data_IF_205822540841
#
_entry.id   IF_205822540841
#
_cell.length_a   1.000
_cell.length_b   1.000
_cell.length_c   1.000
_cell.angle_alpha   90.00
_cell.angle_beta   90.00
_cell.angle_gamma   90.00
#
_symmetry.space_group_name_H-M   'P 1'
#
loop_
_entity.id
_entity.type
_entity.pdbx_description
1 polymer ?
#
# COMPACT_ATOMS: atom_id res chain seq x y z
N UNK A 1 43.49 15.23 -51.53
CA UNK A 1 42.48 14.12 -51.91
C UNK A 1 42.79 13.08 -50.35
N UNK A 2 41.96 13.08 -49.64
CA UNK A 2 42.20 11.79 -48.71
C UNK A 2 41.28 12.12 -47.12
N UNK A 3 39.99 12.03 -47.25
CA UNK A 3 38.94 12.38 -46.14
C UNK A 3 39.28 10.77 -45.47
N UNK A 4 39.06 11.27 -44.07
CA UNK A 4 39.27 9.72 -43.16
C UNK A 4 37.50 10.41 -42.33
N UNK A 5 36.75 9.59 -42.68
CA UNK A 5 34.99 9.84 -42.05
C UNK A 5 35.24 8.93 -40.50
N UNK A 6 35.10 9.85 -39.84
CA UNK A 6 34.31 9.55 -38.18
C UNK A 6 32.99 8.45 -38.47
N UNK A 7 33.34 7.15 -37.65
CA UNK A 7 32.32 6.45 -37.75
C UNK A 7 31.87 6.36 -36.25
N UNK A 8 30.37 6.77 -35.80
CA UNK A 8 30.31 7.35 -34.67
C UNK A 8 29.48 5.64 -34.61
N UNK A 9 30.34 5.51 -33.43
CA UNK A 9 29.87 4.15 -32.52
C UNK A 9 29.10 4.05 -31.88
N UNK A 10 27.47 3.32 -31.93
CA UNK A 10 25.82 3.11 -31.54
C UNK A 10 26.61 2.50 -30.58
N UNK A 11 26.07 2.48 -29.27
CA UNK A 11 26.18 1.64 -27.81
C UNK A 11 24.85 1.12 -27.77
N UNK A 12 24.93 -0.02 -28.16
CA UNK A 12 23.26 -0.46 -27.75
C UNK A 12 23.30 -0.40 -26.07
N UNK A 13 22.21 0.18 -25.83
CA UNK A 13 21.30 0.19 -24.08
C UNK A 13 21.47 -1.54 -24.09
N UNK A 14 22.15 -1.96 -22.80
CA UNK A 14 22.38 -2.76 -22.35
C UNK A 14 21.04 -3.39 -21.71
N UNK A 15 20.08 -4.27 -21.50
CA UNK A 15 19.22 -4.23 -20.90
C UNK A 15 19.55 -5.18 -19.32
N UNK A 16 18.78 -4.44 -18.34
CA UNK A 16 19.54 -4.44 -17.22
C UNK A 16 18.33 -6.28 -16.81
N UNK A 17 19.06 -6.83 -16.67
CA UNK A 17 19.38 -8.54 -16.10
C UNK A 17 19.38 -8.26 -14.92
N UNK A 18 17.72 -8.33 -14.10
CA UNK A 18 17.76 -8.76 -12.44
C UNK A 18 18.80 -10.19 -12.56
N UNK A 19 19.59 -9.23 -11.48
CA UNK A 19 20.52 -9.98 -10.55
C UNK A 19 19.44 -10.78 -9.34
N UNK A 20 19.17 -11.68 -8.95
CA UNK A 20 18.40 -12.21 -8.48
C UNK A 20 18.39 -12.39 -6.80
N UNK A 21 17.28 -13.23 -6.19
CA UNK A 21 17.51 -13.57 -4.69
C UNK A 21 16.92 -12.41 -3.94
N UNK A 22 15.44 -12.01 -4.17
CA UNK A 22 14.44 -11.56 -2.82
C UNK A 22 13.19 -12.14 -3.20
N UNK A 23 13.29 -13.58 -2.84
CA UNK A 23 11.97 -14.28 -2.91
C UNK A 23 11.19 -13.29 -1.34
N UNK A 24 9.90 -12.11 -1.95
CA UNK A 24 9.24 -11.99 -1.17
C UNK A 24 8.54 -13.43 -0.07
N UNK A 25 7.97 -12.75 0.90
CA UNK A 25 7.48 -14.06 1.60
C UNK A 25 6.39 -14.96 0.72
N UNK A 26 6.31 -16.00 0.59
CA UNK A 26 5.16 -16.77 0.13
C UNK A 26 4.21 -16.70 1.29
N UNK A 27 3.26 -15.46 0.92
CA UNK A 27 2.19 -15.51 1.67
C UNK A 27 1.24 -16.45 1.65
N UNK A 28 0.22 -17.32 2.76
CA UNK A 28 -0.73 -18.00 2.09
C UNK A 28 -1.88 -17.29 1.38
N UNK A 29 -2.21 -18.01 0.53
CA UNK A 29 -3.15 -16.96 -0.42
C UNK A 29 -4.46 -17.23 0.33
N UNK A 30 -4.68 -16.97 1.52
CA UNK A 30 -5.86 -16.95 2.41
C UNK A 30 -6.49 -15.53 3.05
N UNK A 31 -5.91 -14.21 2.84
CA UNK A 31 -5.85 -12.97 3.22
C UNK A 31 -6.87 -12.50 2.16
N UNK A 32 -7.75 -11.40 2.66
CA UNK A 32 -8.88 -11.16 2.02
C UNK A 32 -8.18 -8.86 2.49
N UNK A 33 -9.43 -8.81 1.02
CA UNK A 33 -9.80 -7.31 1.34
C UNK A 33 -11.27 -7.15 2.07
N UNK A 34 -11.26 -6.71 2.67
CA UNK A 34 -13.13 -6.39 2.99
C UNK A 34 -13.22 -5.09 2.50
N UNK A 35 -14.59 -5.05 2.23
CA UNK A 35 -15.47 -3.71 1.80
C UNK A 35 -16.24 -3.27 2.65
N UNK A 36 -16.62 -2.24 3.05
CA UNK A 36 -17.82 -1.95 4.34
C UNK A 36 -18.21 -0.56 4.46
N UNK A 37 -19.18 0.09 3.52
CA UNK A 37 -19.54 1.31 3.71
C UNK A 37 -18.91 2.43 2.51
N UNK A 38 -18.05 1.87 1.82
CA UNK A 38 -16.78 2.31 1.40
C UNK A 38 -15.50 1.89 2.18
N UNK A 39 -15.15 1.70 2.99
CA UNK A 39 -14.14 1.46 3.77
C UNK A 39 -13.39 0.36 3.79
N UNK A 40 -12.33 0.71 3.36
CA UNK A 40 -11.47 -0.88 2.95
C UNK A 40 -10.11 -1.44 4.36
N UNK A 41 -10.73 -2.64 4.09
CA UNK A 41 -10.04 -3.48 5.79
C UNK A 41 -9.11 -4.60 5.18
N UNK A 42 -7.85 -4.76 5.51
CA UNK A 42 -7.18 -5.77 5.36
C UNK A 42 -7.04 -7.08 6.46
N UNK A 43 -7.23 -8.42 6.05
CA UNK A 43 -7.88 -9.56 7.17
C UNK A 43 -6.98 -10.17 6.69
N UNK A 44 -6.19 -11.12 7.84
CA UNK A 44 -4.84 -12.55 7.19
C UNK A 44 -5.65 -13.33 7.33
N UNK A 45 -7.23 -13.73 7.56
CA UNK A 45 -8.01 -15.08 7.35
C UNK A 45 -8.97 -15.53 7.40
N UNK A 46 -9.76 -16.21 7.06
CA UNK A 46 -11.31 -16.26 7.05
C UNK A 46 -11.31 -16.37 8.47
N UNK A 47 -11.02 -16.90 9.54
CA UNK A 47 -11.52 -16.86 10.94
C UNK A 47 -11.76 -15.56 11.52
N UNK A 48 -10.33 -14.50 11.12
CA UNK A 48 -10.52 -12.84 11.41
C UNK A 48 -12.18 -12.49 10.69
N UNK A 49 -12.79 -12.60 9.94
CA UNK A 49 -13.58 -12.16 8.95
C UNK A 49 -14.70 -12.48 9.78
N UNK A 50 -14.84 -14.11 10.25
CA UNK A 50 -16.04 -14.52 11.04
C UNK A 50 -15.93 -13.80 12.73
N UNK A 51 -15.03 -13.68 13.19
CA UNK A 51 -14.96 -13.57 14.47
C UNK A 51 -15.25 -12.32 14.36
N UNK A 52 -15.51 -11.31 13.51
CA UNK A 52 -15.72 -9.69 14.44
C UNK A 52 -17.47 -9.88 13.70
N UNK A 53 -17.80 -9.27 14.90
CA UNK A 53 -19.10 -8.91 14.81
C UNK A 53 -19.58 -7.50 14.36
N UNK A 54 -18.83 -6.87 14.00
CA UNK A 54 -19.22 -5.74 13.45
C UNK A 54 -19.37 -5.51 12.08
N UNK A 55 -19.23 -6.73 11.37
CA UNK A 55 -19.68 -7.32 9.66
C UNK A 55 -21.12 -7.78 10.29
N UNK A 56 -21.79 -6.97 9.21
CA UNK A 56 -23.17 -7.40 8.97
C UNK A 56 -23.45 -8.04 7.67
N UNK A 57 -24.39 -8.93 7.76
CA UNK A 57 -24.42 -9.72 6.20
C UNK A 57 -24.96 -8.98 5.04
N UNK A 58 -24.28 -7.34 5.02
CA UNK A 58 -24.32 -6.79 4.36
C UNK A 58 -22.71 -6.04 3.78
N UNK A 59 -21.90 -6.64 4.19
CA UNK A 59 -20.01 -6.27 3.98
C UNK A 59 -20.36 -6.54 2.58
N UNK A 60 -19.86 -5.10 1.89
CA UNK A 60 -20.52 -4.74 0.22
C UNK A 60 -19.70 -6.08 -0.69
N UNK A 61 -18.47 -5.96 -0.25
CA UNK A 61 -17.41 -7.44 -0.98
C UNK A 61 -16.19 -8.00 -0.28
N UNK A 62 -16.32 -9.08 -0.26
CA UNK A 62 -14.88 -9.55 0.41
C UNK A 62 -14.01 -10.33 -1.03
N UNK A 63 -12.75 -9.84 -0.93
CA UNK A 63 -12.20 -9.81 -2.10
C UNK A 63 -10.77 -10.97 -1.85
N UNK A 64 -10.49 -11.79 -2.29
CA UNK A 64 -9.06 -12.53 -2.42
C UNK A 64 -7.56 -11.69 -3.48
N UNK A 65 -6.94 -12.43 -3.29
CA UNK A 65 -5.91 -12.08 -3.90
C UNK A 65 -5.89 -12.25 -5.50
N UNK A 66 -6.49 -13.21 -5.65
CA UNK A 66 -7.16 -13.81 -6.95
C UNK A 66 -8.28 -12.85 -7.47
N UNK A 67 -8.80 -11.74 -6.71
CA UNK A 67 -9.80 -11.24 -7.03
C UNK A 67 -11.15 -11.53 -7.45
N UNK A 68 -11.18 -12.97 -6.37
CA UNK A 68 -12.57 -13.87 -6.43
C UNK A 68 -13.11 -13.00 -5.29
N UNK A 69 -14.36 -13.10 -5.48
CA UNK A 69 -15.79 -12.29 -4.64
C UNK A 69 -16.17 -13.56 -3.64
N UNK A 70 -16.58 -13.06 -2.44
CA UNK A 70 -16.56 -14.25 -1.40
C UNK A 70 -18.06 -13.49 -0.84
N UNK A 71 -18.92 -14.02 -0.47
CA UNK A 71 -20.42 -13.33 -0.18
C UNK A 71 -20.42 -14.11 1.57
N UNK A 72 -20.36 -13.26 2.41
CA UNK A 72 -20.54 -13.26 3.66
C UNK A 72 -22.07 -13.52 4.46
N UNK A 73 -22.65 -15.22 4.39
CA UNK A 73 -23.46 -15.48 5.07
C UNK A 73 -23.87 -15.68 6.58
N UNK A 74 -25.23 -16.14 6.71
CA UNK A 74 -25.47 -16.31 8.17
C UNK A 74 -25.99 -17.84 8.00
N UNK A 75 -25.14 -18.39 9.15
CA UNK A 75 -25.47 -20.14 9.10
C UNK A 75 -26.82 -20.15 9.91
N UNK A 76 -26.80 -21.25 9.87
CA UNK A 76 -28.78 -21.72 10.79
C UNK A 76 -28.41 -21.17 12.41
N UNK A 77 -27.49 -21.11 12.87
CA UNK A 77 -27.31 -20.76 14.05
C UNK A 77 -27.00 -18.99 14.51
N UNK A 78 -26.73 -18.57 13.15
CA UNK A 78 -26.71 -17.22 13.44
C UNK A 78 -25.68 -16.30 13.07
N UNK A 79 -24.33 -17.36 12.84
CA UNK A 79 -23.24 -16.82 12.98
C UNK A 79 -22.66 -16.64 11.35
N UNK A 80 -22.08 -15.52 11.52
CA UNK A 80 -21.30 -15.55 9.68
C UNK A 80 -20.54 -16.66 9.53
N UNK A 81 -20.86 -16.58 8.10
CA UNK A 81 -19.49 -17.49 7.69
C UNK A 81 -18.97 -17.33 5.74
N UNK A 82 -18.10 -16.93 5.38
CA UNK A 82 -17.50 -16.93 4.34
C UNK A 82 -18.32 -17.87 3.61
N UNK A 83 -19.09 -17.72 2.23
CA UNK A 83 -19.54 -18.34 1.29
C UNK A 83 -18.68 -19.13 0.34
N UNK A 84 -18.50 -20.25 -0.30
CA UNK A 84 -17.52 -20.37 -1.69
C UNK A 84 -17.76 -19.19 -2.67
N UNK A 85 -16.69 -18.89 -3.49
CA UNK A 85 -16.61 -17.73 -4.03
C UNK A 85 -17.47 -17.60 -5.02
N UNK A 86 -17.96 -16.51 -5.67
CA UNK A 86 -19.46 -16.28 -6.31
C UNK A 86 -19.23 -15.47 -7.20
N UNK A 87 -17.78 -15.26 -7.74
CA UNK A 87 -17.38 -14.96 -9.44
C UNK A 87 -16.03 -13.85 -9.11
N UNK A 88 -15.57 -13.26 -10.10
CA UNK A 88 -14.93 -12.48 -10.14
C UNK A 88 -14.69 -11.06 -9.85
N UNK A 89 -14.21 -10.30 -8.92
CA UNK A 89 -14.34 -8.82 -8.74
C UNK A 89 -14.49 -7.94 -9.89
N UNK A 90 -15.07 -7.08 -9.98
CA UNK A 90 -14.92 -5.45 -10.69
C UNK A 90 -13.99 -4.83 -10.94
N UNK A 91 -12.83 -4.90 -10.80
CA UNK A 91 -11.68 -4.02 -10.73
C UNK A 91 -11.20 -2.93 -11.26
N UNK A 92 -12.28 -2.88 -12.33
CA UNK A 92 -12.71 -0.92 -12.89
C UNK A 92 -13.48 -0.27 -11.72
N UNK A 93 -14.40 -1.12 -11.22
CA UNK A 93 -15.53 -0.45 -9.66
C UNK A 93 -14.61 -0.09 -8.46
N UNK A 94 -13.71 -1.14 -8.30
CA UNK A 94 -12.67 -1.32 -7.11
C UNK A 94 -11.48 -0.45 -6.70
N UNK A 95 -10.65 0.14 -8.04
CA UNK A 95 -10.26 1.42 -8.63
C UNK A 95 -10.87 2.32 -8.13
N UNK A 96 -12.03 2.87 -8.86
CA UNK A 96 -13.12 4.38 -8.33
C UNK A 96 -13.31 3.95 -7.01
N UNK A 97 -13.33 2.98 -6.65
CA UNK A 97 -13.68 2.93 -5.12
C UNK A 97 -12.58 3.09 -4.12
N UNK A 98 -11.71 2.50 -4.28
CA UNK A 98 -10.18 2.59 -3.60
C UNK A 98 -9.80 4.28 -3.55
N UNK A 99 -9.63 4.80 -4.51
CA UNK A 99 -9.40 6.24 -5.28
C UNK A 99 -10.48 7.13 -4.41
N UNK A 100 -11.56 7.29 -4.91
CA UNK A 100 -12.94 7.43 -3.70
C UNK A 100 -12.41 7.51 -1.72
N UNK A 101 -11.80 6.42 -1.34
CA UNK A 101 -11.90 6.20 -0.71
C UNK A 101 -10.59 6.63 0.26
N UNK A 102 -9.48 7.24 -0.24
CA UNK A 102 -8.31 7.62 -0.30
C UNK A 102 -8.67 9.72 -0.17
N UNK A 103 -9.43 9.94 -1.01
CA UNK A 103 -9.81 11.04 -1.29
C UNK A 103 -11.30 11.84 -0.06
N UNK A 104 -12.02 10.24 0.78
CA UNK A 104 -12.08 10.80 1.03
C UNK A 104 -12.39 10.70 3.28
N UNK A 105 -10.77 9.79 3.35
CA UNK A 105 -10.03 9.30 4.12
C UNK A 105 -8.78 9.31 4.32
N UNK A 106 -7.91 10.53 3.55
CA UNK A 106 -6.36 9.96 3.43
C UNK A 106 -5.66 9.85 5.04
N UNK A 107 -6.19 10.28 5.91
CA UNK A 107 -5.91 10.07 6.88
C UNK A 107 -5.75 8.53 7.17
N UNK A 108 -6.81 7.88 6.52
CA UNK A 108 -7.08 6.60 7.22
C UNK A 108 -6.30 5.28 6.02
N UNK A 109 -6.11 6.02 4.09
CA UNK A 109 -4.86 5.53 3.95
C UNK A 109 -3.96 6.21 3.30
N UNK A 110 -3.16 6.35 3.99
CA UNK A 110 -1.93 7.77 3.92
C UNK A 110 -0.84 7.51 2.80
N UNK A 111 -0.94 6.36 2.18
CA UNK A 111 0.11 5.76 0.95
C UNK A 111 -0.59 6.08 0.27
N UNK A 112 -0.09 7.12 -1.02
CA UNK A 112 -0.15 7.64 -2.05
C UNK A 112 0.61 6.69 -3.07
N UNK A 113 0.55 5.50 -3.52
CA UNK A 113 0.79 5.01 -4.10
C UNK A 113 0.61 4.98 -5.80
N UNK A 114 1.62 5.30 -7.02
CA UNK A 114 1.20 4.62 -8.11
C UNK A 114 0.26 3.84 -9.06
N UNK A 115 -0.85 4.12 -8.96
CA UNK A 115 -1.58 2.78 -9.26
C UNK A 115 -1.08 2.01 -10.52
N UNK A 116 -0.72 0.97 -10.24
CA UNK A 116 -0.49 0.10 -11.67
C UNK A 116 -1.90 -0.39 -12.94
N UNK A 117 -1.37 -0.20 -14.21
CA UNK A 117 -2.20 -0.59 -15.26
C UNK A 117 -3.06 -1.98 -15.18
N UNK A 118 -2.07 -3.00 -15.10
CA UNK A 118 -2.57 -4.34 -14.63
C UNK A 118 -3.34 -4.73 -13.28
N UNK A 119 -4.71 -5.48 -14.15
CA UNK A 119 -5.61 -5.54 -12.72
C UNK A 119 -5.19 -6.31 -11.85
N UNK A 120 -4.02 -7.38 -12.26
CA UNK A 120 -3.27 -7.87 -11.21
C UNK A 120 -2.06 -7.31 -10.15
N UNK A 121 -1.61 -6.61 -10.85
CA UNK A 121 -0.75 -5.65 -10.24
C UNK A 121 -0.83 -4.57 -9.13
N UNK A 122 -2.00 -4.01 -9.75
CA UNK A 122 -3.35 -3.48 -8.95
C UNK A 122 -3.91 -4.09 -7.44
N UNK A 123 -4.17 -5.17 -7.37
CA UNK A 123 -5.03 -5.75 -6.42
C UNK A 123 -3.37 -6.46 -5.81
N UNK A 124 -2.60 -6.81 -6.04
CA UNK A 124 -1.30 -6.65 -5.34
C UNK A 124 -0.93 -5.47 -3.86
N UNK A 125 -0.56 -4.07 -5.06
CA UNK A 125 -0.52 -3.42 -4.60
C UNK A 125 -1.44 -2.33 -3.24
N UNK A 126 -3.05 -3.12 -4.08
CA UNK A 126 -4.05 -2.53 -2.58
C UNK A 126 -4.11 -3.41 -1.63
N UNK A 127 -3.59 -5.16 -1.42
CA UNK A 127 -3.42 -5.74 -0.41
C UNK A 127 -1.82 -5.23 0.48
N UNK A 128 -0.68 -4.83 -0.29
CA UNK A 128 0.22 -4.68 0.50
C UNK A 128 0.07 -3.34 0.97
N UNK A 129 -0.80 -2.03 0.65
CA UNK A 129 -1.02 -1.14 1.41
C UNK A 129 -1.55 -1.15 2.30
N UNK A 130 -3.05 -1.98 2.28
CA UNK A 130 -3.92 -2.44 3.29
C UNK A 130 -3.57 -2.89 4.70
N UNK A 131 -2.13 -4.02 4.12
CA UNK A 131 -1.64 -4.96 5.25
C UNK A 131 -0.72 -4.03 6.04
N UNK A 132 0.30 -2.97 5.66
CA UNK A 132 1.11 -2.17 5.91
C UNK A 132 0.27 -1.29 6.97
N UNK A 133 -0.77 -0.45 6.28
CA UNK A 133 -1.78 0.18 7.57
C UNK A 133 -2.75 -0.50 8.84
N UNK A 134 -2.77 -2.08 8.35
CA UNK A 134 -3.11 -3.08 9.35
C UNK A 134 -2.49 -3.45 10.67
N UNK A 135 -1.09 -4.07 10.20
CA UNK A 135 -0.40 -4.63 10.62
C UNK A 135 0.85 -4.10 10.95
N UNK A 136 1.43 -3.41 10.81
CA UNK A 136 2.67 -2.61 10.59
C UNK A 136 3.37 -3.84 9.88
N UNK A 137 4.69 -3.37 10.03
CA UNK A 137 5.72 -4.34 9.19
C UNK A 137 5.80 -5.55 8.97
N UNK A 138 5.86 -7.09 8.15
CA UNK A 138 5.97 -8.52 8.68
C UNK A 138 7.09 -8.70 9.21
N UNK A 139 7.37 -10.18 9.78
CA UNK A 139 8.34 -10.16 10.74
C UNK A 139 9.71 -10.35 9.88
N UNK A 140 10.54 -9.33 10.58
CA UNK A 140 12.07 -9.37 9.60
C UNK A 140 11.93 -8.23 8.78
N UNK A 141 10.65 -7.47 8.77
CA UNK A 141 10.75 -6.41 7.36
C UNK A 141 10.62 -5.06 8.55
N UNK A 142 11.40 -3.89 7.92
CA UNK A 142 11.31 -2.73 8.31
C UNK A 142 10.86 -1.45 7.91
N UNK A 143 9.99 -0.33 8.15
CA UNK A 143 9.97 0.33 7.63
C UNK A 143 11.40 2.03 8.02
N UNK A 144 11.99 2.37 7.07
CA UNK A 144 13.05 2.49 6.64
C UNK A 144 12.72 4.25 6.49
N UNK A 145 13.41 5.32 7.67
CA UNK A 145 13.17 6.77 6.98
C UNK A 145 14.39 7.50 7.39
N UNK A 146 15.11 7.64 5.78
CA UNK A 146 16.24 8.29 5.69
C UNK A 146 16.12 9.57 5.75
N UNK A 147 16.91 10.36 6.34
CA UNK A 147 16.86 11.73 6.33
C UNK A 147 18.55 12.34 6.12
N UNK A 148 18.84 13.41 5.79
CA UNK A 148 20.44 14.08 5.82
C UNK A 148 21.61 13.51 6.78
N UNK A 149 22.49 12.54 6.87
CA UNK A 149 23.14 11.72 7.79
C UNK A 149 22.52 10.72 8.65
N UNK A 150 21.19 10.33 8.54
CA UNK A 150 20.56 9.46 8.90
C UNK A 150 19.93 8.24 8.10
N UNK A 151 19.62 7.17 9.29
CA UNK A 151 18.83 6.39 8.25
C UNK A 151 18.20 5.85 9.57
N UNK A 152 16.73 5.44 9.80
CA UNK A 152 16.12 4.88 10.97
C UNK A 152 15.38 3.48 10.59
N UNK A 153 15.36 2.90 11.65
CA UNK A 153 14.45 1.40 11.27
C UNK A 153 13.48 1.55 11.95
N UNK A 154 12.57 1.76 11.74
CA UNK A 154 10.62 1.45 12.46
C UNK A 154 10.02 0.03 11.76
N UNK A 155 9.31 -0.28 12.69
CA UNK A 155 8.34 -1.38 12.76
C UNK A 155 6.89 -1.18 12.29
N UNK A 156 6.96 -0.11 12.33
CA UNK A 156 5.33 0.37 12.14
C UNK A 156 5.30 1.97 11.10
N UNK A 157 4.10 1.67 10.45
CA UNK A 157 4.18 3.15 9.59
C UNK A 157 3.32 4.15 11.05
N UNK A 158 2.57 3.50 12.06
CA UNK A 158 2.30 4.55 13.02
C UNK A 158 4.03 5.17 13.77
N UNK A 159 4.81 4.23 13.64
CA UNK A 159 6.05 4.62 14.56
C UNK A 159 6.58 5.89 13.62
N UNK A 160 6.75 5.24 12.12
CA UNK A 160 7.26 6.71 11.23
C UNK A 160 6.35 7.91 11.61
N UNK A 161 4.87 7.88 11.71
CA UNK A 161 4.09 9.14 11.86
C UNK A 161 4.42 9.15 13.25
N UNK A 162 4.42 8.86 14.14
CA UNK A 162 4.78 9.74 15.91
C UNK A 162 6.26 10.40 15.46
N UNK A 163 7.20 9.92 14.62
CA UNK A 163 8.55 10.14 14.64
C UNK A 163 8.09 11.43 13.75
N UNK A 164 7.64 11.50 12.56
CA UNK A 164 7.52 12.24 11.78
C UNK A 164 6.71 14.14 11.95
N UNK A 165 5.68 13.68 12.83
CA UNK A 165 4.80 14.62 13.29
C UNK A 165 5.23 15.24 14.52
N UNK A 166 6.37 14.92 15.12
CA UNK A 166 6.66 15.43 16.11
C UNK A 166 8.21 16.11 15.49
N UNK A 167 8.49 16.26 14.25
CA UNK A 167 9.51 17.28 13.67
C UNK A 167 8.80 18.59 13.57
N UNK A 168 9.56 19.44 13.64
CA UNK A 168 9.59 20.58 12.94
C UNK A 168 9.10 20.88 11.32
N UNK A 169 10.22 20.69 11.19
CA UNK A 169 10.10 20.13 9.85
C UNK A 169 10.16 19.17 9.54
N UNK A 170 9.68 18.51 7.92
CA UNK A 170 10.19 17.45 7.31
C UNK A 170 11.39 17.35 6.14
N UNK A 171 12.96 17.36 6.82
CA UNK A 171 13.77 17.79 5.18
C UNK A 171 13.85 16.57 4.40
N UNK A 172 14.63 16.95 3.59
CA UNK A 172 15.21 15.54 2.36
C UNK A 172 14.74 14.28 2.97
N UNK A 173 13.20 13.81 3.24
CA UNK A 173 13.24 12.38 3.70
C UNK A 173 12.54 12.05 2.95
N UNK A 174 13.03 10.88 3.10
CA UNK A 174 12.76 9.21 1.89
C UNK A 174 12.06 8.56 2.97
N UNK A 175 10.92 8.08 2.94
CA UNK A 175 10.42 6.96 3.71
C UNK A 175 10.18 5.82 2.87
N UNK A 176 11.03 4.73 3.16
CA UNK A 176 10.83 3.15 2.38
C UNK A 176 10.03 2.13 2.98
N UNK A 177 9.03 1.25 2.72
CA UNK A 177 8.04 0.70 3.25
C UNK A 177 8.80 -0.93 3.32
N UNK A 178 8.01 -1.85 3.89
CA UNK A 178 8.70 -3.19 3.51
C UNK A 178 9.28 -3.61 2.33
N UNK A 179 7.66 -3.44 1.08
CA UNK A 179 7.73 -3.72 0.10
C UNK A 179 9.39 -2.71 -1.28
N UNK A 180 10.08 -1.72 -0.45
CA UNK A 180 11.08 -1.26 -1.05
C UNK A 180 10.46 -0.01 -1.83
N UNK A 181 8.67 0.44 -1.73
CA UNK A 181 8.07 1.15 -2.15
C UNK A 181 9.00 2.71 -1.47
N UNK A 182 9.02 3.67 -2.29
CA UNK A 182 9.68 5.39 -1.83
C UNK A 182 9.11 6.17 -1.97
N UNK A 183 9.05 7.03 -0.30
CA UNK A 183 8.03 7.89 -0.46
C UNK A 183 7.96 9.32 0.18
N UNK A 184 7.67 10.48 -0.38
CA UNK A 184 8.11 11.64 0.30
C UNK A 184 6.45 11.89 1.51
N UNK A 185 7.19 12.16 2.81
CA UNK A 185 6.18 12.43 3.77
C UNK A 185 5.59 13.90 3.54
N UNK A 186 4.42 14.36 3.22
CA UNK A 186 4.08 15.71 3.03
C UNK A 186 2.39 15.87 4.67
N UNK A 187 3.04 16.87 4.90
CA UNK A 187 2.08 16.94 5.97
C UNK A 187 1.05 17.87 6.12
N UNK A 188 0.09 17.33 6.28
CA UNK A 188 -1.74 17.88 5.68
C UNK A 188 -2.37 17.93 6.97
N UNK A 189 -3.52 19.11 6.74
CA UNK A 189 -4.06 19.43 7.96
C UNK A 189 -5.27 19.18 7.76
N UNK A 190 -6.19 18.48 8.90
CA UNK A 190 -7.21 18.22 9.07
C UNK A 190 -8.61 19.40 9.07
N UNK A 191 -8.89 20.10 8.16
CA UNK A 191 -10.37 20.38 7.97
C UNK A 191 -9.92 22.44 8.08
N UNK A 192 -11.05 23.20 7.85
CA UNK A 192 -10.53 24.95 7.27
C UNK A 192 -11.18 25.57 8.30
N UNK A 193 -11.73 24.67 9.09
CA UNK A 193 -12.55 25.68 10.76
C UNK A 193 -12.35 24.92 12.14
N UNK A 194 -11.08 24.61 12.70
CA UNK A 194 -11.24 23.83 14.23
C UNK A 194 -10.36 24.10 14.71
N UNK A 195 -10.68 24.72 16.18
CA UNK A 195 -9.61 25.31 16.96
C UNK A 195 -8.50 24.10 17.57
N UNK A 196 -7.92 22.98 16.71
CA UNK A 196 -7.00 21.99 17.28
C UNK A 196 -6.35 21.72 15.93
N UNK A 197 -5.36 22.26 15.52
CA UNK A 197 -4.50 21.52 14.60
C UNK A 197 -4.15 20.22 14.31
N UNK A 198 -5.06 19.55 14.22
CA UNK A 198 -4.77 17.64 14.00
C UNK A 198 -4.17 17.78 13.00
N UNK A 199 -2.50 17.57 12.46
CA UNK A 199 -1.59 17.26 11.57
C UNK A 199 -1.67 15.99 11.36
N UNK A 200 -1.82 15.44 9.86
CA UNK A 200 -1.68 14.12 9.28
C UNK A 200 -0.31 14.34 8.56
N UNK A 201 -0.12 13.00 7.65
CA UNK A 201 1.09 12.76 6.81
C UNK A 201 0.61 11.72 5.74
N UNK A 202 0.63 12.10 4.52
CA UNK A 202 0.56 11.51 3.37
C UNK A 202 2.02 11.29 2.52
N UNK A 203 1.92 10.05 2.31
CA UNK A 203 3.14 9.27 2.12
C UNK A 203 3.08 9.28 0.57
N UNK A 204 3.43 10.14 -0.60
CA UNK A 204 3.74 10.06 -1.78
C UNK A 204 4.47 9.15 -2.76
N UNK A 205 4.16 8.08 -3.44
CA UNK A 205 5.37 7.66 -4.26
C UNK A 205 5.91 8.69 -4.78
N UNK A 206 7.07 8.08 -5.01
CA UNK A 206 8.43 8.63 -5.36
C UNK A 206 9.29 7.65 -6.48
N UNK A 207 9.89 8.30 -7.84
CA UNK A 207 10.82 7.36 -8.20
C UNK A 207 11.95 8.09 -8.29
N UNK A 208 13.12 8.43 -7.31
CA UNK A 208 13.67 9.18 -7.52
C UNK A 208 14.83 8.70 -8.07
N UNK A 209 15.05 9.48 -9.50
CA UNK A 209 16.62 9.29 -10.12
C UNK A 209 17.83 9.15 -9.52
N UNK A 210 18.15 9.56 -8.19
CA UNK A 210 18.90 9.70 -7.14
C UNK A 210 18.54 9.56 -5.53
N UNK A 211 18.34 8.65 -4.91
CA UNK A 211 18.43 8.32 -3.79
C UNK A 211 19.44 9.20 -2.52
N UNK A 212 19.59 10.23 -1.70
CA UNK A 212 20.10 11.00 -1.27
C UNK A 212 21.25 9.89 -0.16
N UNK A 213 23.04 10.14 -1.01
CA UNK A 213 23.36 9.25 -0.21
C UNK A 213 23.37 9.53 1.25
N UNK A 214 23.38 8.62 2.32
CA UNK A 214 23.69 8.54 3.63
C UNK A 214 24.87 9.74 4.34
#
# INVERSE_FOLDING_TARGET
>A
MGILRATRVLIPALPWSAVGDGAGPARGDTDFIVMNGGIFEYTPSPESLVGDAEYDARTEVIIDRAGSRYPLLRDKHGNLKLAPPSGTADIGWLREAWETAQQKEPWRYPLERVMPDSDAEFLASLFEMLEETATGAAEGWTWKVRQPGRTLHLQSLDEVNELLLKARDLPDTIVQDPYQHLYRPHRMLTGTLALTHRHYLVYREEFPEQIPDT
#
